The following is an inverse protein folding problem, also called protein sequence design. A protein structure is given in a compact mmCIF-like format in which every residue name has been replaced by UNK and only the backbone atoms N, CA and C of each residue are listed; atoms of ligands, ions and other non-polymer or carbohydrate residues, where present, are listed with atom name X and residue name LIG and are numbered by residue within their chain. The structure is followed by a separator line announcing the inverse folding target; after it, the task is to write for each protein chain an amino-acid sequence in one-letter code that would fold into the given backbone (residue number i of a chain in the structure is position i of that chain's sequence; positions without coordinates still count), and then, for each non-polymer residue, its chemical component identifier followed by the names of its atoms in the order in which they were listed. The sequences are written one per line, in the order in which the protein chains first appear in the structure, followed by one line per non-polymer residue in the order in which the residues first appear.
data_IF_828342589776
#
_entry.id   IF_828342589776
#
_cell.length_a   1.000
_cell.length_b   1.000
_cell.length_c   1.000
_cell.angle_alpha   90.00
_cell.angle_beta   90.00
_cell.angle_gamma   90.00
#
_symmetry.space_group_name_H-M   'P 1'
#
loop_
_entity.id
_entity.type
_entity.pdbx_description
1 polymer ?
#
# COMPACT_ATOMS: atom_id res chain seq x y z
N UNK A 1 25.83 47.09 40.39
CA UNK A 1 26.64 45.69 39.89
C UNK A 1 27.36 45.35 40.85
N UNK A 2 27.00 43.77 40.62
CA UNK A 2 27.85 43.24 41.70
C UNK A 2 27.99 41.22 40.81
N UNK A 3 28.55 41.91 40.63
CA UNK A 3 29.41 40.11 39.94
C UNK A 3 29.45 39.31 40.91
N UNK A 4 28.56 38.14 40.72
CA UNK A 4 28.95 37.02 41.76
C UNK A 4 30.10 36.31 41.50
N UNK A 5 30.95 36.19 41.85
CA UNK A 5 32.44 35.31 41.59
C UNK A 5 31.86 34.18 42.65
N UNK A 6 31.78 32.79 42.16
CA UNK A 6 32.05 31.45 42.38
C UNK A 6 32.87 30.64 42.27
N UNK A 7 33.38 30.75 44.19
CA UNK A 7 35.00 29.73 43.52
C UNK A 7 34.59 28.04 44.11
N UNK A 8 35.49 27.36 43.18
CA UNK A 8 35.14 25.76 43.21
C UNK A 8 35.59 25.68 44.99
N UNK A 9 34.96 24.66 45.96
CA UNK A 9 35.43 24.37 47.07
C UNK A 9 36.33 23.21 47.60
N UNK A 10 36.71 22.65 45.55
CA UNK A 10 38.00 21.34 45.86
C UNK A 10 39.59 22.01 45.22
N UNK A 11 39.33 22.79 44.48
CA UNK A 11 40.88 23.34 44.34
C UNK A 11 40.93 25.05 44.63
N UNK A 12 39.90 25.89 45.07
CA UNK A 12 40.19 26.91 44.59
C UNK A 12 40.03 28.26 43.91
N UNK A 13 40.02 27.59 42.66
CA UNK A 13 40.04 28.69 41.59
C UNK A 13 38.37 29.01 41.09
N UNK A 14 38.61 30.24 41.26
CA UNK A 14 37.81 31.26 41.11
C UNK A 14 36.85 31.01 39.13
N UNK A 15 35.92 31.02 39.25
CA UNK A 15 35.42 30.77 37.85
C UNK A 15 34.20 32.20 38.37
N UNK A 16 34.91 32.96 37.43
CA UNK A 16 33.77 34.15 36.48
C UNK A 16 32.94 33.49 36.20
N UNK A 17 31.46 33.72 36.10
CA UNK A 17 30.58 33.30 35.49
C UNK A 17 30.62 34.53 34.47
N UNK A 18 30.66 33.65 33.59
CA UNK A 18 30.65 34.77 32.40
C UNK A 18 29.06 35.19 32.07
N UNK A 19 28.64 35.32 33.03
CA UNK A 19 27.06 35.44 32.95
C UNK A 19 26.72 36.78 31.80
N UNK A 20 27.34 37.69 31.21
CA UNK A 20 27.42 38.53 30.44
C UNK A 20 27.89 39.11 29.34
N UNK A 21 28.69 38.12 28.75
CA UNK A 21 29.86 37.80 28.01
C UNK A 21 29.46 37.01 26.41
N UNK A 22 27.82 36.20 26.21
CA UNK A 22 27.76 36.33 24.93
C UNK A 22 27.81 37.46 23.95
N UNK A 23 28.37 37.13 23.04
CA UNK A 23 28.72 38.11 21.52
C UNK A 23 27.77 38.45 21.52
N UNK A 24 27.15 39.69 20.93
CA UNK A 24 25.78 39.94 19.57
C UNK A 24 25.78 39.09 19.19
N UNK A 25 26.96 38.54 18.44
CA UNK A 25 26.46 37.23 17.33
C UNK A 25 26.07 35.78 17.77
N UNK A 26 26.54 35.72 19.10
CA UNK A 26 26.04 34.47 19.81
C UNK A 26 24.24 34.96 19.78
N UNK A 27 23.69 35.82 20.79
CA UNK A 27 22.49 36.32 20.98
C UNK A 27 21.90 36.31 19.74
N UNK A 28 22.33 36.70 18.75
CA UNK A 28 21.79 36.82 17.38
C UNK A 28 21.65 35.68 16.33
N UNK A 29 22.61 34.33 16.73
CA UNK A 29 22.39 33.20 16.35
C UNK A 29 21.63 32.56 16.93
N UNK A 30 21.29 32.43 18.28
CA UNK A 30 20.68 31.91 18.96
C UNK A 30 19.13 31.99 18.57
N UNK A 31 18.74 33.59 18.80
CA UNK A 31 17.27 33.98 18.20
C UNK A 31 17.15 33.23 16.67
N UNK A 32 18.07 33.42 15.82
CA UNK A 32 18.00 32.85 14.28
C UNK A 32 17.64 30.85 14.79
N UNK A 33 18.32 30.77 15.43
CA UNK A 33 18.07 28.79 15.87
C UNK A 33 16.77 29.10 15.99
N UNK A 34 16.00 29.56 17.20
CA UNK A 34 14.87 29.53 17.93
C UNK A 34 13.97 30.02 16.57
N UNK A 35 13.91 31.16 16.47
CA UNK A 35 13.05 31.35 15.12
C UNK A 35 13.20 29.70 14.05
N UNK A 36 13.92 28.84 13.66
CA UNK A 36 13.99 27.98 12.98
C UNK A 36 13.58 26.62 13.33
N UNK A 37 13.43 26.32 14.52
CA UNK A 37 13.15 25.51 15.73
C UNK A 37 11.24 25.89 15.74
N UNK A 38 11.12 27.18 15.81
CA UNK A 38 10.26 27.26 15.88
C UNK A 38 9.26 26.94 14.27
N UNK A 39 9.61 27.18 13.37
CA UNK A 39 8.88 27.29 11.94
C UNK A 39 9.14 25.65 11.65
N UNK A 40 10.34 24.68 12.21
CA UNK A 40 10.05 23.06 11.95
C UNK A 40 8.92 22.74 12.65
N UNK A 41 8.47 23.23 13.80
CA UNK A 41 7.92 22.93 15.03
C UNK A 41 6.30 23.09 14.03
N UNK A 42 6.10 24.56 13.60
CA UNK A 42 4.82 24.78 13.01
C UNK A 42 4.70 23.73 11.88
N UNK A 43 5.72 23.28 10.64
CA UNK A 43 5.80 22.74 9.93
C UNK A 43 5.24 21.48 10.57
N UNK A 44 6.02 20.72 11.33
CA UNK A 44 6.05 19.26 11.78
C UNK A 44 4.14 18.97 12.65
N UNK A 45 4.03 20.40 13.03
CA UNK A 45 2.36 20.11 13.27
C UNK A 45 1.56 20.03 12.45
N UNK A 46 1.74 20.76 10.81
CA UNK A 46 0.97 21.31 9.91
C UNK A 46 0.97 20.04 9.01
N UNK A 47 2.05 19.38 9.16
CA UNK A 47 2.25 17.48 8.51
C UNK A 47 1.54 16.88 9.28
N UNK A 48 1.68 16.91 10.98
CA UNK A 48 0.72 15.60 11.52
C UNK A 48 -0.88 16.02 11.42
N UNK A 49 -1.43 17.15 11.19
CA UNK A 49 -2.56 17.55 10.76
C UNK A 49 -3.05 17.30 9.46
N UNK A 50 -1.76 17.24 8.56
CA UNK A 50 -2.08 16.32 6.65
C UNK A 50 -2.19 14.93 6.90
N UNK A 51 -1.61 14.45 8.10
CA UNK A 51 -1.50 13.19 8.40
C UNK A 51 -2.75 12.25 8.81
N UNK A 52 -3.74 13.03 9.89
CA UNK A 52 -5.13 12.75 10.36
C UNK A 52 -6.10 12.70 9.72
N UNK A 53 -5.99 14.07 8.53
CA UNK A 53 -6.80 14.00 7.33
C UNK A 53 -6.54 12.17 6.64
N UNK A 54 -5.53 12.27 6.10
CA UNK A 54 -5.19 11.10 4.78
C UNK A 54 -5.26 9.85 6.06
N UNK A 55 -5.24 9.53 7.33
CA UNK A 55 -6.18 8.45 8.42
C UNK A 55 -7.63 8.71 7.87
N UNK A 56 -8.22 9.68 8.07
CA UNK A 56 -9.77 9.53 8.27
C UNK A 56 -10.07 9.08 6.89
N UNK A 57 -9.35 9.24 5.79
CA UNK A 57 -9.39 9.10 4.49
C UNK A 57 -9.21 7.81 4.21
N UNK A 58 -8.19 7.18 4.79
CA UNK A 58 -8.20 5.62 4.56
C UNK A 58 -8.86 4.94 5.60
N UNK A 59 -9.14 5.33 6.39
CA UNK A 59 -10.12 4.70 7.37
C UNK A 59 -11.51 5.21 6.48
N UNK A 60 -12.57 5.81 5.89
CA UNK A 60 -13.06 5.63 4.90
C UNK A 60 -13.20 4.84 3.89
N UNK A 61 -11.97 4.98 3.18
CA UNK A 61 -11.88 3.67 1.97
C UNK A 61 -11.87 2.43 2.68
N UNK A 62 -11.21 2.21 3.71
CA UNK A 62 -11.21 0.34 4.28
C UNK A 62 -12.49 0.48 4.39
N UNK A 63 -13.66 1.18 4.77
CA UNK A 63 -14.96 1.00 5.54
C UNK A 63 -15.31 0.72 4.54
N UNK A 64 -15.68 1.46 3.58
CA UNK A 64 -15.97 1.31 2.10
C UNK A 64 -15.58 -0.20 1.56
N UNK A 65 -14.18 -0.01 1.24
CA UNK A 65 -13.79 -1.94 0.88
C UNK A 65 -14.24 -2.74 2.25
N UNK A 66 -14.12 -2.96 3.36
CA UNK A 66 -14.35 -3.81 3.63
C UNK A 66 -15.65 -3.59 4.02
N UNK A 67 -16.63 -2.57 3.99
CA UNK A 67 -18.40 -2.99 3.63
C UNK A 67 -18.26 -3.70 3.08
N UNK A 68 -17.95 -4.06 1.59
CA UNK A 68 -17.91 -4.38 0.18
C UNK A 68 -17.61 -5.85 1.01
N UNK A 69 -16.53 -6.68 2.02
CA UNK A 69 -15.58 -7.44 1.52
C UNK A 69 -16.77 -8.34 2.73
N UNK A 70 -17.11 -7.66 3.59
CA UNK A 70 -17.94 -8.25 4.97
C UNK A 70 -19.57 -9.05 4.38
N UNK A 71 -19.73 -8.15 3.46
CA UNK A 71 -21.27 -8.86 2.71
C UNK A 71 -20.60 -10.38 1.82
N UNK A 72 -19.25 -10.36 1.42
CA UNK A 72 -18.92 -11.41 0.82
C UNK A 72 -17.87 -12.72 1.66
N UNK A 73 -17.79 -12.22 3.19
CA UNK A 73 -16.87 -12.71 3.77
C UNK A 73 -17.33 -12.97 5.07
N UNK A 74 -18.83 -12.67 5.35
CA UNK A 74 -19.41 -13.73 6.56
C UNK A 74 -19.77 -15.23 6.41
N UNK A 75 -18.96 -15.96 5.40
CA UNK A 75 -19.10 -17.26 5.17
C UNK A 75 -17.74 -17.47 4.85
N UNK A 76 -17.03 -18.34 5.97
CA UNK A 76 -15.93 -19.00 5.98
C UNK A 76 -14.91 -17.80 7.66
N UNK A 77 -15.15 -18.40 8.78
CA UNK A 77 -14.46 -18.97 9.67
C UNK A 77 -13.74 -17.71 10.76
N UNK A 78 -14.13 -18.26 11.98
CA UNK A 78 -13.34 -17.86 13.45
C UNK A 78 -12.23 -18.82 13.81
N UNK A 79 -11.37 -18.59 14.91
CA UNK A 79 -10.49 -19.15 15.03
C UNK A 79 -9.16 -18.85 14.55
N UNK A 80 -8.17 -18.17 14.84
CA UNK A 80 -7.26 -18.10 15.38
C UNK A 80 -5.91 -18.96 15.39
N UNK A 81 -4.63 -18.82 15.20
CA UNK A 81 -3.89 -18.18 16.18
C UNK A 81 -2.42 -17.38 15.59
N UNK A 82 -1.64 -16.86 16.33
CA UNK A 82 -0.28 -16.27 15.63
C UNK A 82 0.75 -17.39 15.99
N UNK A 83 2.06 -17.41 14.87
CA UNK A 83 3.20 -16.96 15.54
C UNK A 83 4.26 -17.01 14.37
N UNK A 84 5.39 -16.68 14.73
CA UNK A 84 6.29 -16.45 13.69
C UNK A 84 7.59 -17.62 13.84
N UNK A 85 7.86 -17.92 12.49
CA UNK A 85 9.52 -18.06 11.98
C UNK A 85 9.14 -18.25 10.47
N UNK A 86 10.59 -17.91 10.33
CA UNK A 86 11.38 -18.42 8.72
C UNK A 86 11.59 -20.05 8.70
N UNK A 87 11.46 -20.36 7.04
CA UNK A 87 12.74 -20.49 6.38
C UNK A 87 12.68 -21.16 4.87
N UNK A 88 13.31 -21.16 4.12
CA UNK A 88 13.49 -21.40 2.47
C UNK A 88 13.13 -22.60 2.18
N UNK A 89 13.35 -22.62 0.26
CA UNK A 89 13.51 -23.90 -0.84
C UNK A 89 12.02 -24.69 -0.67
N UNK A 90 12.00 -25.57 -1.86
CA UNK A 90 12.12 -25.13 -3.00
C UNK A 90 11.39 -26.34 -3.50
N UNK A 91 10.86 -25.98 -4.72
CA UNK A 91 10.39 -26.99 -5.82
C UNK A 91 9.42 -28.10 -5.22
N UNK A 92 8.00 -28.08 -6.28
CA UNK A 92 7.66 -29.33 -6.17
C UNK A 92 5.91 -28.91 -6.88
N UNK A 93 5.47 -29.16 -7.85
CA UNK A 93 4.45 -29.30 -8.83
C UNK A 93 2.83 -29.88 -7.86
N UNK A 94 1.81 -29.01 -8.19
CA UNK A 94 0.77 -29.45 -7.66
C UNK A 94 -0.09 -30.88 -8.00
N UNK A 95 0.09 -31.99 -6.59
CA UNK A 95 -0.64 -32.92 -6.91
C UNK A 95 -2.13 -33.14 -6.71
N UNK A 96 -3.44 -33.18 -7.80
CA UNK A 96 -4.75 -33.48 -7.46
C UNK A 96 -4.63 -34.66 -6.63
N UNK A 97 -5.31 -34.60 -5.09
CA UNK A 97 -6.48 -35.45 -5.06
C UNK A 97 -6.95 -34.81 -3.91
N UNK A 98 -7.82 -35.13 -3.77
CA UNK A 98 -9.26 -35.90 -2.84
C UNK A 98 -9.42 -35.23 -1.26
N UNK A 99 -10.08 -34.06 -0.79
CA UNK A 99 -10.95 -34.37 0.38
C UNK A 99 -12.09 -34.93 0.34
N UNK A 100 -11.99 -35.57 1.55
CA UNK A 100 -13.24 -36.62 1.81
C UNK A 100 -14.81 -35.88 2.23
N UNK A 101 -15.79 -35.37 1.54
CA UNK A 101 -16.92 -34.68 2.08
C UNK A 101 -17.55 -35.18 3.38
N UNK A 102 -17.55 -34.90 4.43
CA UNK A 102 -18.15 -35.55 5.62
C UNK A 102 -19.50 -34.95 5.10
N UNK A 103 -20.60 -35.89 5.05
CA UNK A 103 -21.66 -35.13 5.29
C UNK A 103 -21.87 -35.24 6.46
N UNK A 104 -22.72 -34.16 7.23
CA UNK A 104 -23.49 -34.55 7.87
C UNK A 104 -25.03 -35.09 7.94
N UNK A 105 -25.13 -36.13 8.87
CA UNK A 105 -26.50 -36.43 8.29
C UNK A 105 -27.59 -35.79 9.57
N UNK A 106 -28.26 -35.01 8.82
CA UNK A 106 -29.31 -34.29 9.80
C UNK A 106 -30.13 -35.70 10.60
N UNK A 107 -29.55 -35.89 11.92
CA UNK A 107 -30.26 -36.82 12.30
C UNK A 107 -31.00 -36.28 14.07
N UNK A 108 -32.14 -35.76 13.33
CA UNK A 108 -33.12 -35.52 14.36
C UNK A 108 -34.53 -35.27 13.73
N UNK A 109 -35.21 -36.08 13.78
CA UNK A 109 -36.89 -36.66 13.57
C UNK A 109 -37.13 -37.95 13.50
N UNK A 110 -36.58 -38.54 14.61
CA UNK A 110 -37.27 -40.12 15.08
C UNK A 110 -38.02 -40.04 16.26
N UNK A 111 -38.63 -39.41 16.99
CA UNK A 111 -38.68 -39.72 18.21
C UNK A 111 -39.94 -40.91 18.29
N UNK A 112 -39.57 -41.87 18.13
CA UNK A 112 -40.37 -43.66 18.44
C UNK A 112 -41.06 -43.08 19.56
N UNK A 113 -42.09 -42.75 19.48
CA UNK A 113 -43.31 -42.92 20.70
C UNK A 113 -44.50 -43.45 20.12
N UNK A 114 -44.39 -44.84 20.59
CA UNK A 114 -45.49 -45.81 20.47
C UNK A 114 -46.47 -45.44 21.50
N UNK A 115 -47.69 -45.11 19.96
CA UNK A 115 -49.11 -45.36 20.26
C UNK A 115 -49.58 -46.29 19.75
N UNK A 116 -50.45 -46.73 19.92
CA UNK A 116 -51.94 -47.14 19.60
C UNK A 116 -52.51 -46.95 18.11
N UNK A 117 -52.86 -47.76 17.25
CA UNK A 117 -54.14 -47.85 16.11
C UNK A 117 -54.99 -47.25 16.27
N UNK A 118 -55.33 -45.64 15.53
CA UNK A 118 -56.53 -45.21 15.52
C UNK A 118 -56.66 -44.63 14.39
N UNK A 119 -57.80 -44.63 13.65
CA UNK A 119 -57.59 -44.14 12.33
C UNK A 119 -57.60 -42.16 11.80
N UNK A 120 -57.20 -41.86 11.22
CA UNK A 120 -56.84 -40.39 10.52
C UNK A 120 -57.98 -39.57 10.22
N UNK A 121 -58.26 -38.14 10.84
CA UNK A 121 -59.51 -38.10 10.42
C UNK A 121 -59.13 -36.84 9.23
N UNK A 122 -59.83 -36.88 8.52
CA UNK A 122 -60.00 -35.75 7.13
C UNK A 122 -59.36 -34.07 6.73
N UNK A 123 -58.83 -34.27 5.52
CA UNK A 123 -57.79 -33.49 5.60
C UNK A 123 -58.54 -31.78 5.34
N UNK A 124 -57.86 -30.61 5.69
CA UNK A 124 -58.26 -29.78 4.65
C UNK A 124 -56.78 -29.59 3.89
N UNK A 125 -56.89 -29.86 2.83
CA UNK A 125 -55.54 -29.68 1.70
C UNK A 125 -55.86 -28.53 1.11
N UNK A 126 -56.59 -28.04 0.88
CA UNK A 126 -56.69 -26.77 0.13
C UNK A 126 -55.89 -25.46 0.87
N UNK A 127 -56.16 -25.98 2.26
CA UNK A 127 -55.52 -24.64 3.37
C UNK A 127 -54.02 -24.63 2.54
N UNK A 128 -53.58 -25.97 3.11
CA UNK A 128 -52.32 -25.73 2.93
C UNK A 128 -51.62 -25.38 1.79
N UNK A 129 -52.53 -25.72 0.37
CA UNK A 129 -52.26 -25.79 -0.97
C UNK A 129 -51.40 -24.18 -1.33
N UNK A 130 -52.88 -22.94 -0.46
CA UNK A 130 -52.76 -22.04 -0.20
C UNK A 130 -51.19 -21.56 0.18
N UNK A 131 -50.84 -21.37 1.24
CA UNK A 131 -49.78 -21.49 2.07
C UNK A 131 -48.02 -21.92 1.37
N UNK A 132 -48.37 -23.04 0.86
CA UNK A 132 -47.51 -23.35 -0.44
C UNK A 132 -47.30 -22.76 -1.38
N UNK A 133 -47.98 -21.73 -2.09
CA UNK A 133 -48.40 -21.46 -3.19
C UNK A 133 -47.95 -19.41 -2.43
N UNK A 134 -48.41 -18.99 -1.95
CA UNK A 134 -47.85 -17.94 -1.04
C UNK A 134 -46.13 -18.05 -0.30
N UNK A 135 -46.16 -19.24 -0.04
CA UNK A 135 -44.34 -19.83 -0.18
C UNK A 135 -43.54 -19.46 -1.26
N UNK A 136 -44.23 -20.45 -1.95
CA UNK A 136 -43.38 -20.05 -3.83
C UNK A 136 -43.56 -18.46 -3.80
N UNK A 137 -44.41 -18.25 -3.78
CA UNK A 137 -43.67 -16.72 -4.75
C UNK A 137 -43.23 -15.94 -3.76
N UNK A 138 -43.08 -15.97 -2.34
CA UNK A 138 -41.87 -15.10 -2.00
C UNK A 138 -40.86 -15.67 -2.45
N UNK A 139 -40.29 -17.35 -1.97
CA UNK A 139 -38.75 -16.95 -2.71
C UNK A 139 -38.62 -16.89 -3.73
N UNK A 140 -39.57 -17.03 -5.05
CA UNK A 140 -39.51 -16.41 -6.62
C UNK A 140 -38.84 -14.67 -5.98
N UNK A 141 -40.02 -14.19 -5.46
CA UNK A 141 -39.25 -12.47 -5.19
C UNK A 141 -38.08 -12.26 -4.57
N UNK A 142 -37.60 -13.11 -3.46
CA UNK A 142 -36.41 -13.23 -2.98
C UNK A 142 -35.30 -13.60 -3.92
N UNK A 143 -35.65 -14.36 -4.71
CA UNK A 143 -34.83 -14.85 -5.69
C UNK A 143 -34.59 -14.08 -6.94
N UNK A 144 -35.56 -13.44 -7.56
CA UNK A 144 -35.40 -12.07 -8.12
C UNK A 144 -34.62 -11.12 -7.70
N UNK A 145 -35.04 -11.03 -6.71
CA UNK A 145 -33.76 -9.44 -5.99
C UNK A 145 -32.47 -9.90 -5.99
N UNK A 146 -32.51 -11.09 -5.61
CA UNK A 146 -30.79 -11.53 -5.47
C UNK A 146 -30.25 -11.46 -6.76
N UNK A 147 -31.24 -12.31 -8.02
CA UNK A 147 -30.38 -12.01 -9.48
C UNK A 147 -30.33 -10.46 -9.79
N UNK A 148 -31.39 -9.76 -9.43
CA UNK A 148 -31.22 -7.96 -9.74
C UNK A 148 -30.03 -7.58 -9.21
N UNK A 149 -29.70 -7.81 -7.45
CA UNK A 149 -28.42 -7.73 -7.09
C UNK A 149 -27.28 -8.07 -7.73
N UNK A 150 -26.87 -8.97 -8.21
CA UNK A 150 -25.91 -9.92 -9.02
C UNK A 150 -26.00 -9.26 -10.25
N UNK A 151 -26.54 -8.85 -11.04
CA UNK A 151 -26.85 -8.56 -12.59
C UNK A 151 -26.36 -6.94 -12.05
N UNK A 152 -26.34 -6.13 -11.16
CA UNK A 152 -26.29 -4.69 -11.07
C UNK A 152 -24.86 -4.75 -10.37
N UNK A 153 -24.09 -5.74 -9.25
CA UNK A 153 -22.99 -5.92 -9.20
C UNK A 153 -22.09 -6.63 -10.24
N UNK A 154 -22.53 -7.05 -11.49
CA UNK A 154 -22.01 -7.51 -12.24
C UNK A 154 -21.41 -6.24 -13.09
N UNK A 155 -22.74 -5.76 -13.67
CA UNK A 155 -22.08 -4.43 -13.99
C UNK A 155 -21.15 -3.40 -13.66
N UNK A 156 -21.47 -3.18 -12.21
CA UNK A 156 -20.47 -2.46 -11.87
C UNK A 156 -18.74 -3.08 -11.93
N UNK A 157 -18.66 -4.17 -11.96
CA UNK A 157 -17.79 -4.95 -11.95
C UNK A 157 -17.08 -4.72 -13.21
N UNK A 158 -18.03 -4.37 -14.23
CA UNK A 158 -17.83 -4.93 -15.73
C UNK A 158 -17.17 -2.89 -15.79
N UNK A 159 -17.86 -2.01 -15.37
CA UNK A 159 -17.93 -0.88 -15.52
C UNK A 159 -15.90 -0.34 -15.02
N UNK A 160 -16.35 -1.19 -13.48
CA UNK A 160 -14.30 -0.62 -12.96
C UNK A 160 -13.10 -1.62 -13.93
N UNK A 161 -13.76 -2.74 -14.45
CA UNK A 161 -12.35 -3.51 -15.33
C UNK A 161 -12.13 -2.74 -16.43
N UNK A 162 -13.30 -1.54 -17.20
CA UNK A 162 -13.53 -1.31 -18.52
C UNK A 162 -12.36 -0.23 -17.77
N UNK A 163 -12.66 0.87 -16.58
CA UNK A 163 -12.11 1.63 -16.00
C UNK A 163 -10.47 1.54 -16.26
N UNK A 164 -10.15 0.65 -15.13
CA UNK A 164 -9.01 -0.15 -14.73
C UNK A 164 -7.61 -0.35 -15.89
N UNK A 165 -8.15 -0.94 -16.88
CA UNK A 165 -7.66 -1.36 -18.41
C UNK A 165 -7.63 0.03 -19.19
N UNK A 166 -8.25 0.80 -19.57
CA UNK A 166 -8.32 1.83 -19.69
C UNK A 166 -7.07 2.97 -19.19
N UNK A 167 -6.64 2.92 -17.69
CA UNK A 167 -5.78 3.93 -16.91
C UNK A 167 -4.58 2.63 -17.19
N UNK A 168 -4.44 1.47 -17.08
CA UNK A 168 -3.37 0.84 -17.66
C UNK A 168 -2.86 1.00 -18.94
N UNK A 169 -3.68 0.95 -19.91
CA UNK A 169 -3.49 1.46 -21.52
C UNK A 169 -2.95 2.80 -21.73
N UNK A 170 -3.77 3.93 -20.69
CA UNK A 170 -3.08 5.22 -20.59
C UNK A 170 -1.71 5.05 -20.15
N UNK A 171 -1.14 4.29 -18.84
CA UNK A 171 -0.11 4.27 -18.34
C UNK A 171 0.96 4.01 -18.96
N UNK A 172 0.69 2.99 -19.59
CA UNK A 172 1.55 2.16 -20.48
C UNK A 172 1.99 2.94 -22.08
N UNK A 173 0.68 3.94 -22.58
CA UNK A 173 0.87 4.47 -23.42
C UNK A 173 2.41 5.92 -23.36
N UNK A 174 1.92 6.17 -21.82
CA UNK A 174 2.75 7.67 -21.29
C UNK A 174 4.31 6.95 -21.30
N UNK A 175 4.64 5.67 -21.22
CA UNK A 175 5.68 5.06 -20.80
C UNK A 175 6.31 4.59 -22.04
N UNK A 176 5.90 4.23 -23.07
CA UNK A 176 6.12 4.45 -24.09
C UNK A 176 6.68 5.13 -25.00
N UNK A 177 6.01 6.46 -24.85
CA UNK A 177 5.98 7.56 -24.94
C UNK A 177 7.48 8.23 -24.39
N UNK A 178 7.41 8.40 -23.08
CA UNK A 178 8.40 8.84 -22.52
C UNK A 178 10.09 8.15 -22.75
N UNK A 179 9.42 6.56 -22.97
CA UNK A 179 10.87 5.50 -23.54
C UNK A 179 11.36 5.89 -24.97
N UNK A 180 10.47 6.03 -25.92
CA UNK A 180 10.96 6.56 -26.88
C UNK A 180 11.62 8.13 -26.98
N UNK A 181 11.43 8.78 -26.11
CA UNK A 181 12.17 10.10 -26.03
C UNK A 181 13.20 9.89 -25.57
N UNK A 182 13.80 9.36 -24.85
CA UNK A 182 15.16 8.95 -24.09
C UNK A 182 15.77 8.07 -24.42
N UNK A 183 15.31 7.01 -25.67
CA UNK A 183 16.07 6.32 -26.31
C UNK A 183 16.37 7.10 -27.73
N UNK A 184 15.80 8.06 -27.78
CA UNK A 184 16.27 9.39 -29.38
C UNK A 184 17.04 10.01 -28.79
N UNK A 185 16.83 10.34 -27.06
CA UNK A 185 17.91 11.49 -26.98
C UNK A 185 19.59 10.95 -26.89
N UNK A 186 19.21 9.93 -26.51
CA UNK A 186 20.48 9.01 -25.52
C UNK A 186 21.00 8.80 -27.38
N UNK A 187 20.79 8.04 -28.37
CA UNK A 187 21.08 8.09 -29.46
C UNK A 187 21.50 9.36 -30.21
N UNK A 188 21.27 10.63 -30.09
CA UNK A 188 22.07 11.46 -30.27
C UNK A 188 23.20 12.00 -29.60
N UNK A 189 23.28 11.82 -28.05
CA UNK A 189 24.61 11.65 -27.21
C UNK A 189 25.44 10.70 -27.42
N UNK A 190 25.19 9.24 -28.19
CA UNK A 190 26.08 8.56 -28.64
C UNK A 190 26.53 9.00 -29.70
N UNK A 191 25.89 9.35 -30.87
CA UNK A 191 26.56 9.80 -32.06
C UNK A 191 27.13 11.29 -31.44
N UNK A 192 27.33 11.86 -30.71
CA UNK A 192 28.54 13.25 -30.08
C UNK A 192 29.66 13.11 -29.86
N UNK A 193 29.17 11.54 -28.53
CA UNK A 193 30.07 11.27 -28.06
C UNK A 193 31.54 10.01 -28.82
N UNK A 194 31.10 9.67 -30.20
CA UNK A 194 31.58 8.85 -31.12
C UNK A 194 32.36 10.05 -32.12
N UNK A 195 31.85 11.28 -32.19
CA UNK A 195 32.61 12.19 -32.81
C UNK A 195 33.31 12.67 -32.34
N UNK A 196 33.41 12.95 -30.86
CA UNK A 196 34.33 13.35 -30.24
C UNK A 196 35.35 12.54 -29.75
N UNK A 197 35.17 11.39 -29.63
CA UNK A 197 36.34 10.15 -29.83
C UNK A 197 36.99 10.32 -30.73
N UNK A 198 36.17 10.09 -31.56
CA UNK A 198 37.34 10.47 -33.20
C UNK A 198 38.25 11.51 -33.16
N UNK A 199 37.75 12.60 -32.90
CA UNK A 199 38.41 14.17 -32.83
C UNK A 199 39.72 13.71 -31.68
N UNK A 200 39.12 13.37 -30.94
CA UNK A 200 40.63 12.82 -29.40
C UNK A 200 41.84 12.18 -30.27
N UNK A 201 41.01 10.72 -30.37
CA UNK A 201 42.33 10.13 -31.49
C UNK A 201 43.18 10.51 -32.66
N UNK A 202 42.59 11.67 -32.86
CA UNK A 202 43.42 12.53 -33.56
C UNK A 202 44.56 13.52 -33.57
N UNK A 203 43.77 13.92 -32.14
CA UNK A 203 44.66 15.02 -31.46
C UNK A 203 45.37 13.91 -30.60
N UNK A 204 45.20 12.90 -30.32
CA UNK A 204 46.62 12.00 -29.47
C UNK A 204 47.28 11.44 -30.34
N UNK A 205 47.09 10.97 -31.55
CA UNK A 205 48.02 11.01 -32.94
C UNK A 205 49.04 11.77 -33.27
N UNK A 206 48.49 13.04 -32.72
CA UNK A 206 49.17 14.28 -33.39
C UNK A 206 50.16 14.38 -32.43
N UNK A 207 49.55 14.66 -30.91
CA UNK A 207 50.52 14.62 -29.51
C UNK A 207 51.65 13.79 -29.84
N UNK A 208 51.50 12.34 -30.31
CA UNK A 208 52.61 11.24 -29.88
C UNK A 208 53.99 11.66 -31.28
N UNK A 209 53.03 12.23 -32.20
CA UNK A 209 54.11 12.56 -33.41
C UNK A 209 55.14 14.06 -32.88
N UNK A 210 54.36 14.83 -32.14
CA UNK A 210 55.11 15.72 -31.45
C UNK A 210 56.09 15.42 -30.31
N UNK A 211 55.61 14.72 -29.61
CA UNK A 211 56.74 14.09 -28.53
C UNK A 211 57.41 13.06 -29.39
N UNK A 212 57.83 12.39 -30.37
CA UNK A 212 58.40 11.82 -30.99
C UNK A 212 59.67 12.80 -31.48
N UNK A 213 59.33 13.91 -32.00
CA UNK A 213 60.16 14.84 -32.85
C UNK A 213 60.89 16.21 -31.57
N UNK A 214 60.24 16.18 -30.20
CA UNK A 214 60.73 16.76 -29.54
C UNK A 214 62.27 16.09 -28.88
N UNK A 215 61.57 14.37 -28.57
CA UNK A 215 62.55 13.68 -27.89
C UNK A 215 64.11 13.84 -29.02
N UNK A 216 63.89 13.83 -30.34
CA UNK A 216 64.93 13.76 -31.08
C UNK A 216 65.59 15.13 -31.16
N UNK A 217 64.88 16.23 -30.94
CA UNK A 217 65.31 17.84 -30.85
C UNK A 217 66.15 17.94 -29.70
N UNK A 218 65.68 17.02 -28.44
CA UNK A 218 66.51 17.02 -26.87
C UNK A 218 67.33 16.80 -26.34
N UNK A 219 68.26 16.01 -27.28
CA UNK A 219 69.52 15.18 -28.02
C UNK A 219 70.86 16.06 -28.43
#
# INVERSE_FOLDING_TARGET
MSAHSHTCPKCGTLYSHPSDQYSDEDKQRIAGLESQVKILTDKATAAVDKLADYEDELRQLRSSQNGAVTSATSVISDSATATTSRTSDEDARPHSAHSTVKTSRFSSLLGGRKISPAPPPPLPSSSRESDLQAALAREQDLRQQAEGKLSQMSGEIEDLSVQLFQQANEMVATERKARAKLEERVEVLERRDDEKRKRLERLETAIKRIERVRGLLAT
#
